data_IF_469833710308
#
_entry.id   IF_469833710308
#
_cell.length_a   1.000
_cell.length_b   1.000
_cell.length_c   1.000
_cell.angle_alpha   90.00
_cell.angle_beta   90.00
_cell.angle_gamma   90.00
#
_symmetry.space_group_name_H-M   'P 1'
#
loop_
_entity.id
_entity.type
_entity.pdbx_description
1 polymer ?
#
# COMPACT_ATOMS: atom_id res chain seq x y z
N UNK A 1 9.26 9.67 -5.01
CA UNK A 1 9.79 8.36 -4.16
C UNK A 1 10.61 9.04 -3.23
N UNK A 2 11.27 10.46 -2.77
CA UNK A 2 12.28 10.51 -2.04
C UNK A 2 11.51 10.74 -0.50
N UNK A 3 9.60 11.48 -0.67
CA UNK A 3 9.23 12.03 0.43
C UNK A 3 8.55 10.68 1.52
N UNK A 4 8.84 9.55 1.03
CA UNK A 4 7.94 8.42 1.46
C UNK A 4 9.45 7.44 2.41
N UNK A 5 10.78 7.52 1.93
CA UNK A 5 11.43 7.22 2.52
C UNK A 5 12.14 7.98 4.18
N UNK A 6 11.75 9.03 4.70
CA UNK A 6 12.14 9.93 5.04
C UNK A 6 12.25 9.48 6.82
N UNK A 7 11.11 8.62 7.28
CA UNK A 7 10.84 7.96 8.27
C UNK A 7 10.70 6.34 8.89
N UNK A 8 12.33 6.60 10.06
CA UNK A 8 12.82 5.37 10.12
C UNK A 8 12.01 5.09 11.75
N UNK A 9 10.47 4.91 11.46
CA UNK A 9 10.10 3.87 13.26
C UNK A 9 9.08 2.99 11.94
N UNK A 10 8.86 1.93 13.71
CA UNK A 10 8.19 0.89 13.05
C UNK A 10 6.62 1.03 13.30
N UNK A 11 6.46 2.12 13.69
CA UNK A 11 5.21 2.90 13.87
C UNK A 11 4.94 3.14 12.41
N UNK A 12 5.20 3.29 11.34
CA UNK A 12 5.43 3.61 9.84
C UNK A 12 4.17 2.58 9.19
N UNK A 13 4.81 1.14 9.41
CA UNK A 13 4.46 0.45 8.76
C UNK A 13 3.04 0.25 9.39
N UNK A 14 3.08 0.20 10.34
CA UNK A 14 1.61 -0.35 11.05
C UNK A 14 0.33 0.59 10.30
N UNK A 15 0.97 2.15 10.65
CA UNK A 15 0.30 3.35 9.63
C UNK A 15 0.05 2.87 8.33
N UNK A 16 1.35 2.48 7.44
CA UNK A 16 1.28 1.93 5.95
C UNK A 16 -0.09 1.03 5.73
N UNK A 17 -0.20 -0.31 6.69
CA UNK A 17 -0.96 -1.34 6.50
C UNK A 17 -2.61 -0.67 6.87
N UNK A 18 -2.89 0.02 7.47
CA UNK A 18 -3.60 0.89 7.85
C UNK A 18 -4.54 1.27 6.61
N UNK A 19 -3.61 2.20 5.96
CA UNK A 19 -3.84 3.13 4.87
C UNK A 19 -4.05 1.98 3.99
N UNK A 20 -3.18 1.02 3.55
CA UNK A 20 -3.44 -0.15 2.53
C UNK A 20 -5.51 -0.86 2.79
N UNK A 21 -5.34 -0.93 4.30
CA UNK A 21 -6.69 -1.62 4.24
C UNK A 21 -7.85 -0.79 4.05
N UNK A 22 -8.00 0.99 4.69
CA UNK A 22 -8.71 1.83 3.86
C UNK A 22 -8.75 1.63 2.37
N UNK A 23 -7.68 2.10 1.72
CA UNK A 23 -7.64 2.23 0.15
C UNK A 23 -8.72 0.79 -0.38
N UNK A 24 -8.69 -0.45 -0.12
CA UNK A 24 -8.65 -2.10 0.19
C UNK A 24 -10.26 -1.46 -0.24
N UNK A 25 -11.17 -1.09 0.90
CA UNK A 25 -12.53 -0.64 1.24
C UNK A 25 -12.81 0.25 -0.09
N UNK A 26 -12.50 1.38 0.16
CA UNK A 26 -12.63 2.44 -0.80
C UNK A 26 -12.83 1.74 -2.68
N UNK A 27 -11.95 0.62 -2.75
CA UNK A 27 -11.95 0.05 -4.08
C UNK A 27 -12.96 -1.03 -3.85
N UNK A 28 -12.92 -1.25 -2.56
CA UNK A 28 -14.35 -2.44 -2.99
C UNK A 28 -15.72 -1.96 -3.10
N UNK A 29 -15.72 -0.67 -2.30
CA UNK A 29 -17.01 0.06 -2.51
C UNK A 29 -17.23 0.51 -3.79
N UNK A 30 -16.38 1.15 -4.59
CA UNK A 30 -16.77 1.66 -5.96
C UNK A 30 -16.48 0.43 -7.06
N UNK A 31 -16.23 -0.95 -6.89
CA UNK A 31 -16.69 -1.98 -7.38
C UNK A 31 -18.02 -2.35 -7.27
N UNK A 32 -18.72 -2.46 -5.73
CA UNK A 32 -20.08 -2.53 -5.76
C UNK A 32 -21.18 -1.40 -6.12
N UNK A 33 -20.89 -0.41 -6.23
CA UNK A 33 -21.19 0.46 -6.70
C UNK A 33 -21.34 0.34 -7.96
N UNK A 34 -20.70 -0.03 -8.91
CA UNK A 34 -20.38 -0.16 -10.01
C UNK A 34 -19.95 0.77 -11.05
N UNK A 35 -19.31 1.50 -10.16
CA UNK A 35 -18.26 2.75 -10.61
C UNK A 35 -16.65 2.35 -11.04
N UNK A 36 -16.87 0.74 -10.71
CA UNK A 36 -15.19 0.48 -11.34
C UNK A 36 -15.27 -1.37 -11.33
N UNK A 37 -14.94 -1.33 -12.64
CA UNK A 37 -14.81 -2.85 -13.00
C UNK A 37 -13.84 -4.01 -11.66
N UNK A 38 -14.33 -4.98 -11.75
CA UNK A 38 -13.92 -5.59 -10.67
C UNK A 38 -12.18 -6.07 -11.45
N UNK A 39 -12.43 -6.47 -12.20
CA UNK A 39 -10.51 -6.43 -12.72
C UNK A 39 -9.72 -5.58 -12.74
N UNK A 40 -10.39 -3.91 -12.75
CA UNK A 40 -9.68 -2.89 -12.37
C UNK A 40 -9.23 -2.60 -11.22
N UNK A 41 -10.10 -2.71 -9.97
CA UNK A 41 -10.03 -2.74 -8.80
C UNK A 41 -8.88 -3.62 -7.92
N UNK A 42 -9.09 -4.97 -8.70
CA UNK A 42 -8.15 -6.12 -8.67
C UNK A 42 -6.82 -5.36 -8.66
N UNK A 43 -6.49 -5.60 -9.92
CA UNK A 43 -5.24 -4.39 -10.52
C UNK A 43 -4.56 -3.13 -9.91
N UNK A 44 -5.52 -2.07 -9.11
CA UNK A 44 -5.04 -1.60 -8.47
C UNK A 44 -4.43 -1.89 -7.30
N UNK A 45 -5.57 -2.75 -5.85
CA UNK A 45 -5.12 -2.99 -4.85
C UNK A 45 -3.30 -4.09 -5.23
N UNK A 46 -3.72 -4.70 -6.41
CA UNK A 46 -1.89 -5.19 -6.63
C UNK A 46 -0.94 -4.45 -6.82
N UNK A 47 -1.26 -3.48 -7.40
CA UNK A 47 -0.12 -2.73 -7.84
C UNK A 47 0.05 -2.24 -6.50
N UNK A 48 -0.52 -1.39 -5.57
CA UNK A 48 0.25 -0.87 -4.49
C UNK A 48 0.37 -2.01 -3.53
N UNK A 49 -0.14 -2.94 -3.30
CA UNK A 49 0.89 -4.04 -2.58
C UNK A 49 2.23 -3.91 -2.97
N UNK A 50 2.65 -4.58 -3.90
CA UNK A 50 3.90 -4.69 -4.74
C UNK A 50 4.80 -4.21 -4.57
N UNK A 51 4.20 -2.13 -4.44
CA UNK A 51 4.92 -1.29 -4.23
C UNK A 51 5.48 -1.00 -2.58
N UNK A 52 4.22 -1.53 -1.65
CA UNK A 52 4.53 -1.50 -0.60
C UNK A 52 5.97 -2.91 0.02
N UNK A 53 5.63 -3.92 -0.85
CA UNK A 53 6.55 -4.87 -0.69
C UNK A 53 7.96 -4.18 -0.67
N UNK A 54 7.86 -3.48 -1.89
CA UNK A 54 9.56 -3.04 -2.24
C UNK A 54 10.14 -2.43 -1.43
N UNK A 55 8.64 -1.14 -0.91
CA UNK A 55 9.35 -0.59 0.24
C UNK A 55 9.77 -1.12 1.55
N UNK A 56 9.00 -2.14 2.18
CA UNK A 56 9.38 -3.04 3.33
C UNK A 56 10.72 -3.76 3.22
N UNK A 57 11.23 -4.19 1.73
CA UNK A 57 12.41 -4.39 1.42
C UNK A 57 13.60 -3.79 1.57
N UNK A 58 13.40 -2.61 1.16
CA UNK A 58 13.98 -1.57 0.81
C UNK A 58 14.43 -0.95 2.25
N UNK A 59 13.63 -0.56 3.01
CA UNK A 59 13.76 -0.41 4.64
C UNK A 59 14.71 -1.13 5.65
N UNK A 60 14.32 -2.71 5.47
CA UNK A 60 14.96 -3.94 5.72
C UNK A 60 16.15 -3.72 5.61
N UNK A 61 16.83 -3.56 4.47
CA UNK A 61 17.96 -3.74 3.84
C UNK A 61 18.70 -2.78 4.44
N UNK A 62 18.24 -1.99 4.99
CA UNK A 62 18.82 -0.26 5.57
C UNK A 62 19.29 -0.38 7.13
N UNK A 63 18.33 -0.97 7.79
CA UNK A 63 18.09 -1.34 8.88
C UNK A 63 19.07 -2.48 9.26
N UNK A 64 19.86 -3.55 8.50
CA UNK A 64 21.00 -4.09 8.83
C UNK A 64 22.14 -3.84 8.01
N UNK A 65 22.40 -2.22 7.64
CA UNK A 65 23.66 -1.76 7.48
C UNK A 65 24.15 -0.60 8.65
#
# INVERSE_FOLDING_TARGET
>A
MENLATRYCPLYEEVLDTQMYGFSKEVDFAVRAGLLPEGAGKQLVSALERNLAILYEALNKKNEQ
#
